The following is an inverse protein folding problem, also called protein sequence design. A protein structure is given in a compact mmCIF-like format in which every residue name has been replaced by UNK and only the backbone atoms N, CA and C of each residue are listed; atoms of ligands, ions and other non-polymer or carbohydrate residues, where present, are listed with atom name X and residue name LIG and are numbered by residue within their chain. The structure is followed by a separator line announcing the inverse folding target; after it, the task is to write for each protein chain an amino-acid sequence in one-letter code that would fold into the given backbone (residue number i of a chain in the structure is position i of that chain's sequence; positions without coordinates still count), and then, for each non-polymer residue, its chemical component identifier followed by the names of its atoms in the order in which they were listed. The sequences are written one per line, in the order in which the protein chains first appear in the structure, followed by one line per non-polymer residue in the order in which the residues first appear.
data_IF_986179546117
#
_entry.id   IF_986179546117
#
_cell.length_a   1.000
_cell.length_b   1.000
_cell.length_c   1.000
_cell.angle_alpha   90.00
_cell.angle_beta   90.00
_cell.angle_gamma   90.00
#
_symmetry.space_group_name_H-M   'P 1'
#
loop_
_entity.id
_entity.type
_entity.pdbx_description
1 polymer ?
#
# COMPACT_ATOMS: atom_id res chain seq x y z
N UNK A 1 -42.05 12.81 -20.02
CA UNK A 1 -40.37 13.08 -19.83
C UNK A 1 -40.38 12.01 -18.44
N UNK A 2 -40.11 11.14 -18.54
CA UNK A 2 -39.51 10.48 -16.95
C UNK A 2 -37.98 9.93 -17.10
N UNK A 3 -37.16 10.78 -16.18
CA UNK A 3 -36.21 10.88 -15.63
C UNK A 3 -36.26 9.76 -14.74
N UNK A 4 -35.65 8.25 -14.98
CA UNK A 4 -35.00 7.41 -14.42
C UNK A 4 -33.74 8.04 -13.50
N UNK A 5 -33.68 8.16 -12.37
CA UNK A 5 -32.69 8.60 -11.31
C UNK A 5 -32.21 6.91 -11.24
N UNK A 6 -31.00 6.79 -12.07
CA UNK A 6 -30.26 5.58 -11.71
C UNK A 6 -29.82 5.82 -10.34
N UNK A 7 -30.46 4.79 -9.69
CA UNK A 7 -30.09 3.86 -8.25
C UNK A 7 -28.46 4.18 -7.78
N UNK A 8 -27.65 4.90 -7.37
CA UNK A 8 -26.03 5.07 -6.65
C UNK A 8 -26.08 3.64 -5.96
N UNK A 9 -25.67 2.79 -6.50
CA UNK A 9 -25.01 1.15 -5.95
C UNK A 9 -24.01 1.18 -5.46
N UNK A 10 -23.49 1.62 -4.03
CA UNK A 10 -22.25 2.04 -3.35
C UNK A 10 -21.59 0.22 -3.55
N UNK A 11 -20.80 0.03 -4.32
CA UNK A 11 -19.78 -1.36 -4.39
C UNK A 11 -19.99 -1.81 -6.21
N UNK A 12 -20.58 -0.80 -6.61
CA UNK A 12 -20.36 -1.06 -8.37
C UNK A 12 -19.06 -0.19 -9.05
N UNK A 13 -19.13 1.07 -8.05
CA UNK A 13 -17.99 1.74 -8.53
C UNK A 13 -16.43 1.77 -8.74
N UNK A 14 -16.41 1.09 -7.81
CA UNK A 14 -15.03 0.23 -7.57
C UNK A 14 -14.20 -0.21 -8.11
N UNK A 15 -15.19 -1.24 -9.16
CA UNK A 15 -15.48 -2.41 -10.20
C UNK A 15 -14.61 -1.47 -11.51
N UNK A 16 -14.92 -0.01 -11.27
CA UNK A 16 -15.32 0.68 -12.71
C UNK A 16 -13.95 1.43 -12.66
N UNK A 17 -13.68 1.52 -11.71
CA UNK A 17 -12.04 2.42 -11.32
C UNK A 17 -11.24 1.47 -11.50
N UNK A 18 -11.35 0.35 -11.39
CA UNK A 18 -10.56 -1.10 -11.46
C UNK A 18 -10.73 -1.30 -12.74
N UNK A 19 -11.69 -1.03 -13.63
CA UNK A 19 -11.72 -1.90 -14.79
C UNK A 19 -10.74 -1.74 -15.86
N UNK A 20 -10.09 -0.74 -16.22
CA UNK A 20 -8.86 -0.28 -16.70
C UNK A 20 -7.56 -1.68 -16.62
N UNK A 21 -7.64 -1.88 -15.16
CA UNK A 21 -6.55 -3.01 -14.76
C UNK A 21 -7.29 -4.44 -15.08
N UNK A 22 -8.46 -4.43 -14.81
CA UNK A 22 -8.90 -5.82 -14.62
C UNK A 22 -9.48 -6.28 -16.64
N UNK A 23 -8.99 -4.95 -17.58
CA UNK A 23 -8.75 -5.21 -18.84
C UNK A 23 -7.67 -5.32 -19.56
N UNK A 24 -6.72 -5.37 -18.70
CA UNK A 24 -4.97 -5.72 -19.11
C UNK A 24 -4.81 -7.64 -19.10
N UNK A 25 -6.56 -8.49 -18.94
CA UNK A 25 -6.26 -9.80 -19.29
C UNK A 25 -6.14 -9.45 -20.71
N UNK A 26 -5.55 -10.62 -21.10
CA UNK A 26 -5.03 -10.83 -22.85
C UNK A 26 -5.99 -11.79 -23.25
N UNK A 27 -6.60 -11.38 -24.29
CA UNK A 27 -7.49 -12.12 -24.73
C UNK A 27 -6.99 -13.62 -24.96
N UNK A 28 -7.42 -14.35 -25.27
CA UNK A 28 -7.66 -15.75 -25.19
C UNK A 28 -6.11 -15.89 -26.44
N UNK A 29 -5.37 -16.57 -25.80
CA UNK A 29 -4.32 -17.55 -27.10
C UNK A 29 -2.93 -16.84 -26.20
N UNK A 30 -2.16 -16.50 -25.36
CA UNK A 30 -0.86 -16.42 -25.23
C UNK A 30 -0.89 -16.59 -23.24
N UNK A 31 -0.87 -18.35 -23.15
CA UNK A 31 -0.46 -18.96 -21.81
C UNK A 31 0.81 -17.93 -21.00
N UNK A 32 1.50 -17.86 -21.99
CA UNK A 32 2.24 -17.12 -21.75
C UNK A 32 2.40 -15.55 -20.28
N UNK A 33 1.42 -15.06 -21.55
CA UNK A 33 1.19 -13.61 -20.91
C UNK A 33 0.42 -13.68 -19.80
N UNK A 34 -0.54 -15.11 -19.13
CA UNK A 34 -1.24 -14.85 -18.13
C UNK A 34 -0.83 -15.26 -17.18
N UNK A 35 0.64 -15.89 -17.02
CA UNK A 35 1.50 -16.26 -15.57
C UNK A 35 2.02 -15.21 -15.18
N UNK A 36 2.68 -14.36 -16.29
CA UNK A 36 3.32 -12.74 -16.32
C UNK A 36 2.40 -11.81 -15.28
N UNK A 37 0.91 -11.97 -16.19
CA UNK A 37 0.34 -10.94 -14.66
C UNK A 37 -0.55 -11.45 -13.42
N UNK A 38 -0.72 -12.72 -13.34
CA UNK A 38 -1.24 -13.51 -11.95
C UNK A 38 -0.28 -12.99 -10.84
N UNK A 39 1.19 -12.39 -10.58
CA UNK A 39 1.35 -11.91 -9.69
C UNK A 39 0.51 -10.11 -9.39
N UNK A 40 0.21 -9.89 -10.36
CA UNK A 40 -0.26 -8.37 -10.08
C UNK A 40 -2.15 -8.52 -10.30
N UNK A 41 -2.74 -9.80 -10.47
CA UNK A 41 -3.97 -9.94 -10.58
C UNK A 41 -3.95 -10.32 -9.24
N UNK A 42 -3.36 -11.28 -8.61
CA UNK A 42 -3.64 -12.17 -7.64
C UNK A 42 -4.02 -10.92 -6.08
N UNK A 43 -2.78 -9.68 -6.03
CA UNK A 43 -2.87 -8.63 -5.06
C UNK A 43 -4.32 -8.00 -5.51
N UNK A 44 -4.39 -7.23 -6.28
CA UNK A 44 -5.53 -6.46 -6.54
C UNK A 44 -6.69 -7.54 -6.36
N UNK A 45 -6.95 -8.79 -6.03
CA UNK A 45 -8.13 -9.26 -6.11
C UNK A 45 -7.72 -9.55 -4.58
N UNK A 46 -6.71 -9.64 -3.85
CA UNK A 46 -6.81 -10.01 -2.22
C UNK A 46 -6.93 -8.16 -1.69
N UNK A 47 -6.59 -7.13 -2.46
CA UNK A 47 -7.22 -5.54 -2.33
C UNK A 47 -8.40 -5.43 -2.56
N UNK A 48 -9.09 -6.05 -3.40
CA UNK A 48 -10.76 -5.83 -3.71
C UNK A 48 -11.42 -6.83 -2.75
N UNK A 49 -11.19 -8.41 -2.04
CA UNK A 49 -11.42 -8.83 -1.07
C UNK A 49 -11.45 -8.16 0.26
N UNK A 50 -9.71 -7.60 0.43
CA UNK A 50 -9.39 -6.67 1.85
C UNK A 50 -10.77 -5.77 1.91
N UNK A 51 -11.07 -4.84 0.74
CA UNK A 51 -12.10 -3.19 1.01
C UNK A 51 -12.96 -3.95 0.71
N UNK A 52 -13.46 -5.44 0.42
CA UNK A 52 -15.48 -5.38 0.71
C UNK A 52 -15.65 -5.28 1.79
N UNK A 53 -15.40 -5.70 3.03
CA UNK A 53 -15.65 -5.57 4.68
C UNK A 53 -15.82 -3.73 4.69
N UNK A 54 -14.63 -3.22 4.89
CA UNK A 54 -14.24 -1.67 4.52
C UNK A 54 -15.50 -0.93 4.11
N UNK A 55 -15.60 -1.00 2.99
CA UNK A 55 -17.06 -0.63 1.34
C UNK A 55 -18.06 -1.16 2.29
N UNK A 56 -18.54 -2.35 2.39
CA UNK A 56 -19.65 -2.94 3.04
C UNK A 56 -20.13 -2.13 4.26
N UNK A 57 -19.39 -1.54 5.25
CA UNK A 57 -18.97 -0.73 6.62
C UNK A 57 -19.38 1.01 6.16
N UNK A 58 -18.65 1.18 4.93
CA UNK A 58 -18.57 2.70 4.64
C UNK A 58 -20.29 2.81 4.11
N UNK A 59 -20.64 1.70 3.46
CA UNK A 59 -21.75 1.93 2.45
C UNK A 59 -23.41 1.60 3.71
N UNK A 60 -23.03 0.69 4.39
CA UNK A 60 -24.41 0.73 5.77
C UNK A 60 -24.04 1.81 6.29
N UNK A 61 -23.09 2.32 6.44
CA UNK A 61 -23.04 4.04 7.49
C UNK A 61 -23.36 4.94 6.43
N UNK A 62 -23.61 4.98 5.20
CA UNK A 62 -23.59 5.75 4.33
C UNK A 62 -25.56 5.65 3.78
N UNK A 63 -25.96 4.13 4.26
CA UNK A 63 -26.98 4.22 3.74
C UNK A 63 -28.38 5.37 4.71
N UNK A 64 -29.57 5.26 3.67
CA UNK A 64 -30.23 5.95 4.12
C UNK A 64 -31.37 5.46 5.12
N UNK A 65 -31.41 5.77 6.37
CA UNK A 65 -32.64 5.37 7.78
C UNK A 65 -33.36 4.33 6.20
N UNK A 66 -33.79 3.08 6.97
CA UNK A 66 -34.93 2.33 6.76
C UNK A 66 -36.63 3.51 7.11
N UNK A 67 -36.91 3.54 6.06
CA UNK A 67 -38.26 4.18 6.49
C UNK A 67 -38.94 3.10 7.34
N UNK A 68 -39.25 3.38 8.49
CA UNK A 68 -40.50 2.85 9.64
C UNK A 68 -41.78 3.95 9.07
N UNK A 69 -42.77 3.25 8.93
CA UNK A 69 -44.20 4.13 8.62
C UNK A 69 -44.91 4.06 9.93
N UNK A 70 -43.81 5.77 9.99
CA UNK A 70 -44.76 6.52 11.84
C UNK A 70 -44.49 7.61 12.00
N UNK A 71 -45.45 8.20 11.56
CA UNK A 71 -45.03 9.86 10.73
C UNK A 71 -45.84 11.06 11.96
N UNK A 72 -44.57 11.43 12.86
CA UNK A 72 -44.70 12.55 13.51
C UNK A 72 -43.59 12.98 13.94
N UNK A 73 -42.82 12.00 14.99
CA UNK A 73 -41.93 13.04 15.73
C UNK A 73 -40.43 12.44 14.94
N UNK A 74 -40.79 11.69 13.60
CA UNK A 74 -39.60 11.45 13.01
C UNK A 74 -38.58 12.58 11.96
N UNK A 75 -39.37 13.85 11.52
CA UNK A 75 -38.57 14.63 10.58
C UNK A 75 -37.64 15.55 12.20
N UNK A 76 -37.78 15.67 12.41
CA UNK A 76 -36.86 16.75 14.08
C UNK A 76 -35.88 15.24 13.85
N UNK A 77 -36.13 14.01 14.34
CA UNK A 77 -34.77 13.14 15.01
C UNK A 77 -34.25 12.96 13.68
N UNK A 78 -34.45 12.98 12.52
CA UNK A 78 -34.10 12.90 11.17
C UNK A 78 -33.45 13.89 11.00
N UNK A 79 -34.12 15.20 11.10
CA UNK A 79 -32.78 16.85 10.83
C UNK A 79 -31.74 16.85 11.86
N UNK A 80 -32.44 16.00 13.22
CA UNK A 80 -31.04 15.92 14.44
C UNK A 80 -30.20 15.10 14.00
N UNK A 81 -30.57 13.62 13.64
CA UNK A 81 -29.09 12.51 12.93
C UNK A 81 -28.70 13.20 11.78
N UNK A 82 -29.30 14.01 10.88
CA UNK A 82 -28.46 14.30 9.57
C UNK A 82 -27.61 15.42 10.20
N UNK A 83 -27.67 16.10 11.19
CA UNK A 83 -27.08 17.26 11.77
C UNK A 83 -25.82 16.76 12.49
N UNK A 84 -25.95 15.54 12.94
CA UNK A 84 -25.33 14.81 13.98
C UNK A 84 -24.45 13.91 13.12
N UNK A 85 -24.18 13.80 11.82
CA UNK A 85 -23.41 12.55 11.59
C UNK A 85 -22.04 12.85 11.79
N UNK A 86 -21.79 13.34 12.77
CA UNK A 86 -20.24 13.32 13.19
C UNK A 86 -19.59 12.62 12.32
N UNK A 87 -18.94 12.27 11.35
CA UNK A 87 -18.06 11.48 10.70
C UNK A 87 -16.91 11.00 11.63
N UNK A 88 -17.33 9.63 12.71
CA UNK A 88 -16.05 9.19 13.28
C UNK A 88 -14.66 9.26 12.94
N UNK A 89 -13.63 9.89 13.94
CA UNK A 89 -12.32 10.00 13.31
C UNK A 89 -11.82 8.14 12.80
N UNK A 90 -12.22 7.34 13.10
CA UNK A 90 -11.70 5.83 12.65
C UNK A 90 -12.42 5.75 11.25
N UNK A 91 -14.05 6.31 11.19
CA UNK A 91 -14.20 5.81 9.86
C UNK A 91 -13.92 7.34 9.13
N UNK A 92 -12.79 8.25 8.87
CA UNK A 92 -12.01 9.13 8.47
C UNK A 92 -10.81 8.65 8.46
N UNK A 93 -10.02 8.00 9.30
CA UNK A 93 -8.86 7.18 9.17
C UNK A 93 -9.27 5.70 8.03
N UNK A 94 -9.97 4.74 8.39
CA UNK A 94 -10.15 4.11 7.19
C UNK A 94 -10.32 4.69 6.14
N UNK A 95 -11.39 5.56 5.72
CA UNK A 95 -11.28 5.83 4.05
C UNK A 95 -10.04 6.75 3.57
N UNK A 96 -9.16 6.88 4.72
CA UNK A 96 -7.64 7.40 4.37
C UNK A 96 -6.57 6.30 3.86
N UNK A 97 -7.23 5.56 4.77
CA UNK A 97 -6.40 4.05 4.70
C UNK A 97 -6.34 3.74 3.48
N UNK A 98 -7.73 3.29 3.26
CA UNK A 98 -8.10 2.50 1.32
C UNK A 98 -7.60 3.48 0.62
N UNK A 99 -7.46 4.85 0.52
CA UNK A 99 -7.20 5.96 -0.60
C UNK A 99 -5.65 5.70 -0.35
N UNK A 100 -4.93 5.57 0.77
CA UNK A 100 -3.69 5.21 0.57
C UNK A 100 -3.28 4.33 0.36
N UNK A 101 -3.98 2.87 0.35
CA UNK A 101 -3.54 1.67 0.11
C UNK A 101 -3.84 1.50 -1.51
N UNK A 102 -4.57 1.84 -2.08
CA UNK A 102 -5.09 2.50 -3.38
C UNK A 102 -3.65 2.88 -4.25
N UNK A 103 -2.97 3.76 -3.89
CA UNK A 103 -2.10 4.66 -4.45
C UNK A 103 -0.72 3.99 -4.24
N UNK A 104 -0.29 3.18 -2.59
CA UNK A 104 0.82 2.51 -2.92
C UNK A 104 0.74 1.26 -3.49
N UNK A 105 -0.70 0.76 -3.85
CA UNK A 105 -0.68 -0.32 -5.09
C UNK A 105 0.03 0.31 -6.48
N UNK A 106 -0.67 1.56 -7.23
CA UNK A 106 0.10 1.93 -8.04
C UNK A 106 1.32 1.94 -8.05
N UNK A 107 1.90 2.29 -7.09
CA UNK A 107 3.78 2.37 -6.80
C UNK A 107 4.24 1.16 -6.98
N UNK A 108 3.52 0.18 -6.38
CA UNK A 108 4.22 -1.24 -6.21
C UNK A 108 4.13 -1.77 -7.78
N UNK A 109 2.76 -1.50 -8.75
CA UNK A 109 2.72 -1.71 -9.77
C UNK A 109 3.82 -1.35 -10.96
N UNK A 110 3.98 0.14 -10.47
CA UNK A 110 5.45 0.89 -11.57
C UNK A 110 6.71 -0.03 -12.39
N UNK A 111 7.33 -1.25 -11.43
CA UNK A 111 8.14 -1.81 -12.26
C UNK A 111 7.50 -3.00 -12.79
N UNK A 112 6.49 -3.19 -13.38
CA UNK A 112 5.85 -4.02 -14.38
C UNK A 112 6.28 -3.99 -15.89
N UNK A 113 6.26 -2.99 -16.45
CA UNK A 113 6.97 -2.75 -17.85
C UNK A 113 8.17 -3.43 -17.59
N UNK A 114 8.99 -3.21 -16.60
CA UNK A 114 10.62 -3.30 -15.97
C UNK A 114 10.30 -4.44 -16.31
N UNK A 115 9.94 -5.50 -15.57
CA UNK A 115 10.00 -7.18 -15.61
C UNK A 115 9.33 -7.91 -16.74
N UNK A 116 8.20 -6.71 -17.96
CA UNK A 116 7.47 -7.81 -19.16
C UNK A 116 9.19 -7.31 -19.70
N UNK A 117 10.20 -6.23 -20.04
CA UNK A 117 11.20 -6.43 -20.61
C UNK A 117 11.93 -7.42 -20.55
N UNK A 118 12.24 -7.50 -18.89
CA UNK A 118 13.63 -8.66 -18.41
C UNK A 118 13.33 -10.25 -19.14
N UNK A 119 11.53 -10.55 -19.16
CA UNK A 119 10.91 -11.36 -19.51
C UNK A 119 11.08 -11.89 -20.83
N UNK A 120 10.77 -10.86 -21.77
CA UNK A 120 11.11 -10.91 -23.43
C UNK A 120 12.16 -11.02 -23.48
N UNK A 121 13.00 -10.56 -22.47
CA UNK A 121 14.68 -10.90 -23.08
C UNK A 121 15.38 -11.65 -22.48
N UNK A 122 14.68 -12.44 -22.10
CA UNK A 122 15.08 -14.02 -20.92
C UNK A 122 16.73 -13.14 -20.12
N UNK A 123 16.51 -12.13 -19.89
CA UNK A 123 17.97 -11.74 -19.22
C UNK A 123 17.55 -10.41 -18.65
N UNK A 124 18.53 -10.41 -17.31
CA UNK A 124 18.05 -8.88 -16.17
C UNK A 124 18.87 -7.64 -16.88
N UNK A 125 19.54 -7.77 -17.61
CA UNK A 125 20.54 -7.31 -18.45
C UNK A 125 21.34 -6.03 -17.70
N UNK A 126 21.17 -4.75 -17.57
CA UNK A 126 21.69 -3.95 -16.36
C UNK A 126 20.92 -3.46 -15.49
N UNK A 127 19.82 -4.23 -14.99
CA UNK A 127 18.75 -3.88 -14.21
C UNK A 127 19.46 -4.61 -12.81
N UNK A 128 18.95 -3.65 -11.78
CA UNK A 128 19.42 -3.76 -10.27
C UNK A 128 18.29 -4.52 -9.52
N UNK A 129 18.79 -5.96 -8.84
CA UNK A 129 17.64 -5.99 -7.84
C UNK A 129 17.33 -5.33 -6.57
N UNK A 130 18.59 -4.11 -6.02
CA UNK A 130 18.51 -3.50 -4.87
C UNK A 130 17.30 -3.08 -4.55
N UNK A 131 16.36 -2.01 -5.45
CA UNK A 131 15.25 -1.66 -5.64
C UNK A 131 14.21 -2.54 -4.65
N UNK A 132 14.06 -3.88 -5.33
CA UNK A 132 13.14 -4.71 -5.04
C UNK A 132 13.32 -5.30 -3.80
N UNK A 133 14.39 -5.58 -3.27
CA UNK A 133 15.05 -6.55 -1.80
C UNK A 133 15.09 -5.41 -0.97
N UNK A 134 15.41 -4.22 -0.99
CA UNK A 134 14.67 -3.10 -0.12
C UNK A 134 13.72 -2.83 0.83
N UNK A 135 12.58 -3.16 -0.59
CA UNK A 135 11.03 -2.96 -0.25
C UNK A 135 10.43 -4.44 -0.14
N UNK A 136 11.16 -5.10 -0.28
CA UNK A 136 10.92 -6.16 0.44
C UNK A 136 10.63 -6.27 1.95
N UNK A 137 12.20 -5.82 2.70
CA UNK A 137 12.52 -5.57 3.88
C UNK A 137 11.68 -4.59 4.34
N UNK A 138 11.29 -3.50 3.77
CA UNK A 138 10.28 -2.49 4.15
C UNK A 138 9.33 -3.03 4.40
N UNK A 139 8.50 -3.43 3.64
CA UNK A 139 7.26 -4.48 3.62
C UNK A 139 7.11 -5.35 4.88
N UNK A 140 8.42 -6.56 5.24
CA UNK A 140 8.40 -7.65 5.75
C UNK A 140 8.62 -6.77 7.56
N UNK A 141 9.09 -5.42 7.56
CA UNK A 141 9.15 -4.77 8.92
C UNK A 141 7.76 -4.10 8.93
N UNK A 142 7.27 -3.26 8.14
CA UNK A 142 6.01 -3.22 8.34
C UNK A 142 4.52 -4.09 8.53
N UNK A 143 4.64 -5.20 8.06
CA UNK A 143 3.87 -6.26 8.09
C UNK A 143 4.12 -6.49 9.77
N UNK A 144 5.61 -6.68 9.94
CA UNK A 144 5.62 -7.41 11.64
C UNK A 144 4.89 -6.25 12.82
N UNK A 145 5.81 -4.40 12.00
CA UNK A 145 4.75 -3.51 12.81
C UNK A 145 3.13 -3.75 13.15
N UNK A 146 2.84 -4.07 12.15
CA UNK A 146 1.15 -3.57 12.05
C UNK A 146 0.48 -5.03 12.48
N UNK A 147 1.22 -6.28 13.11
CA UNK A 147 0.78 -7.02 14.24
C UNK A 147 0.00 -7.32 14.97
N UNK A 148 -1.38 -7.72 15.76
CA UNK A 148 -1.65 -7.66 16.94
C UNK A 148 -1.02 -7.57 18.00
N UNK A 149 -0.10 -8.64 17.69
CA UNK A 149 1.22 -8.91 19.06
C UNK A 149 2.26 -7.80 19.07
N UNK A 150 2.43 -7.06 18.24
CA UNK A 150 2.87 -5.59 18.51
C UNK A 150 2.62 -4.29 18.10
N UNK A 151 1.65 -3.99 16.94
CA UNK A 151 1.06 -2.73 16.76
C UNK A 151 -0.56 -2.98 16.44
N UNK A 152 -1.28 -2.68 17.98
CA UNK A 152 -2.71 -3.22 17.69
C UNK A 152 -3.25 -2.30 17.16
N UNK A 153 -4.59 -2.62 16.28
CA UNK A 153 -5.61 -1.51 15.31
C UNK A 153 -4.38 -0.97 14.13
N UNK A 154 -3.57 -2.22 13.36
CA UNK A 154 -3.15 -1.26 12.38
C UNK A 154 -3.35 -2.01 10.69
N UNK A 155 -4.62 -3.16 10.74
CA UNK A 155 -4.65 -3.55 9.76
C UNK A 155 -4.28 -3.38 8.46
N UNK A 156 -4.84 -1.99 8.33
CA UNK A 156 -4.60 -1.16 7.11
C UNK A 156 -3.39 -1.24 6.24
N UNK A 157 -1.59 -1.06 7.20
CA UNK A 157 -0.91 -1.36 6.90
C UNK A 157 -0.28 -2.95 6.79
N UNK A 158 -1.03 -3.86 7.49
CA UNK A 158 -0.68 -5.03 7.02
C UNK A 158 -0.92 -5.33 5.78
N UNK A 159 -2.27 -4.97 5.55
CA UNK A 159 -2.64 -4.97 4.07
C UNK A 159 -1.83 -4.75 2.86
N UNK A 160 -1.33 -3.35 2.71
CA UNK A 160 -0.73 -3.05 2.02
C UNK A 160 0.38 -3.61 1.37
N UNK A 161 1.22 -3.85 3.00
CA UNK A 161 2.47 -4.03 2.85
C UNK A 161 2.85 -5.87 2.56
N UNK A 162 1.57 -6.42 2.98
CA UNK A 162 1.70 -7.80 2.68
C UNK A 162 1.63 -8.07 1.49
N UNK A 163 0.33 -6.90 0.97
CA UNK A 163 0.24 -7.18 -0.82
C UNK A 163 1.60 -6.93 -1.51
N UNK A 164 2.20 -6.27 -0.97
CA UNK A 164 3.61 -5.31 -1.88
C UNK A 164 4.71 -6.35 -1.11
N UNK A 165 4.66 -6.86 -0.52
CA UNK A 165 5.25 -8.57 0.00
C UNK A 165 5.50 -9.30 -1.19
N UNK A 166 4.03 -9.87 -1.41
CA UNK A 166 3.74 -10.78 -2.50
C UNK A 166 4.33 -9.99 -4.31
N UNK A 167 3.88 -8.63 -4.06
CA UNK A 167 4.51 -8.46 -5.50
C UNK A 167 5.99 -8.17 -5.84
N UNK A 168 6.69 -7.84 -4.49
CA UNK A 168 8.67 -7.71 -4.75
C UNK A 168 8.94 -8.95 -4.55
N UNK A 169 8.59 -10.06 -3.93
CA UNK A 169 9.20 -11.67 -4.07
C UNK A 169 8.48 -11.76 -5.51
N UNK A 170 7.48 -11.48 -5.99
CA UNK A 170 7.36 -12.13 -7.74
C UNK A 170 8.71 -11.31 -8.12
N UNK A 171 8.68 -9.71 -7.99
CA UNK A 171 10.05 -9.47 -9.08
C UNK A 171 11.22 -9.77 -8.68
N UNK A 172 11.44 -10.50 -7.98
CA UNK A 172 12.66 -10.78 -7.60
C UNK A 172 12.76 -12.40 -7.84
N UNK A 173 11.35 -13.41 -7.63
CA UNK A 173 12.06 -14.98 -8.38
C UNK A 173 11.83 -14.54 -9.86
N UNK A 174 11.38 -13.63 -10.52
CA UNK A 174 11.97 -13.16 -11.95
C UNK A 174 13.15 -12.91 -12.07
N UNK A 175 13.73 -11.94 -11.57
CA UNK A 175 15.33 -11.50 -11.60
C UNK A 175 15.95 -12.70 -11.52
N UNK A 176 15.74 -13.70 -10.47
CA UNK A 176 16.21 -14.63 -10.12
C UNK A 176 16.67 -15.83 -11.35
N UNK A 177 14.96 -15.81 -12.00
CA UNK A 177 14.86 -16.87 -13.16
C UNK A 177 16.00 -16.35 -14.10
N UNK A 178 16.30 -15.03 -14.26
CA UNK A 178 17.23 -14.80 -15.67
C UNK A 178 18.55 -14.06 -15.01
N UNK A 179 18.80 -14.05 -13.64
CA UNK A 179 19.90 -13.63 -13.58
C UNK A 179 20.85 -15.04 -13.42
N UNK A 180 22.16 -14.90 -13.25
CA UNK A 180 23.60 -16.01 -12.90
C UNK A 180 24.47 -15.57 -12.61
N UNK A 181 25.47 -16.69 -12.20
CA UNK A 181 26.67 -16.17 -11.39
C UNK A 181 26.19 -15.56 -10.04
N UNK A 182 27.59 -14.44 -9.90
CA UNK A 182 27.40 -13.98 -8.90
C UNK A 182 26.24 -12.55 -8.03
N UNK A 183 25.69 -12.04 -9.55
CA UNK A 183 24.76 -11.21 -9.26
C UNK A 183 23.41 -12.26 -8.46
N UNK A 184 23.01 -13.40 -9.16
CA UNK A 184 22.37 -14.43 -8.48
C UNK A 184 22.67 -14.71 -7.09
N UNK A 185 23.48 -15.48 -6.54
CA UNK A 185 24.15 -15.53 -5.57
C UNK A 185 24.09 -14.02 -4.41
N UNK A 186 24.75 -13.26 -4.47
CA UNK A 186 24.51 -12.00 -3.98
C UNK A 186 22.71 -11.46 -3.40
N UNK A 187 21.74 -11.65 -4.31
CA UNK A 187 20.26 -11.57 -4.52
C UNK A 187 19.92 -12.77 -3.19
N UNK A 188 20.07 -14.12 -3.40
CA UNK A 188 19.85 -15.09 -2.74
C UNK A 188 20.27 -14.97 -1.34
N UNK A 189 21.55 -14.40 -0.86
CA UNK A 189 22.46 -14.08 0.31
C UNK A 189 21.78 -13.25 1.13
N UNK A 190 21.07 -11.89 0.15
CA UNK A 190 20.57 -10.75 0.74
C UNK A 190 19.16 -11.25 1.39
N UNK A 191 18.02 -11.88 0.69
CA UNK A 191 17.05 -12.63 0.95
C UNK A 191 17.03 -13.26 2.20
N UNK A 192 18.34 -14.40 2.19
CA UNK A 192 18.44 -15.11 3.20
C UNK A 192 18.72 -13.94 4.90
N UNK A 193 19.64 -13.04 4.55
CA UNK A 193 20.41 -11.86 5.46
C UNK A 193 18.74 -11.47 6.11
N UNK A 194 17.70 -10.65 4.96
CA UNK A 194 16.71 -10.29 5.35
C UNK A 194 15.48 -10.51 5.97
N UNK A 195 15.44 -12.00 5.82
CA UNK A 195 14.60 -13.28 6.56
C UNK A 195 15.07 -13.39 7.88
N UNK A 196 16.20 -13.54 7.94
CA UNK A 196 17.33 -14.29 9.23
C UNK A 196 17.09 -12.65 10.12
N UNK A 197 17.28 -11.51 9.52
CA UNK A 197 17.17 -10.06 10.29
C UNK A 197 15.38 -10.19 11.04
N UNK A 198 14.85 -10.04 9.97
CA UNK A 198 13.22 -9.59 10.70
C UNK A 198 12.86 -11.01 11.70
N UNK A 199 13.44 -12.24 11.08
CA UNK A 199 12.96 -13.24 12.15
C UNK A 199 13.68 -12.77 13.69
N UNK A 200 14.93 -12.30 13.95
CA UNK A 200 15.57 -12.17 14.73
C UNK A 200 14.75 -11.16 15.76
N UNK A 201 14.39 -9.80 14.81
CA UNK A 201 13.74 -8.80 15.60
C UNK A 201 11.79 -9.28 15.92
N UNK A 202 11.89 -9.80 15.53
CA UNK A 202 10.26 -10.57 15.52
C UNK A 202 10.69 -11.20 16.83
N UNK A 203 11.65 -12.51 17.47
CA UNK A 203 11.74 -13.06 18.03
C UNK A 203 12.07 -12.52 19.38
N UNK A 204 13.07 -11.40 19.36
CA UNK A 204 13.73 -10.66 20.57
C UNK A 204 12.53 -10.07 21.11
N UNK A 205 11.68 -8.69 20.16
CA UNK A 205 11.07 -8.15 20.64
C UNK A 205 9.36 -8.46 21.13
N UNK A 206 9.17 -10.07 21.04
CA UNK A 206 7.87 -10.66 21.25
C UNK A 206 8.79 -11.40 22.98
N UNK A 207 9.73 -12.19 22.60
CA UNK A 207 10.15 -12.60 24.31
C UNK A 207 10.88 -11.33 25.43
N UNK A 208 11.33 -10.11 24.77
CA UNK A 208 12.07 -9.29 25.78
C UNK A 208 11.25 -8.23 26.04
N UNK A 209 10.17 -7.33 24.73
CA UNK A 209 9.57 -6.59 24.99
C UNK A 209 8.19 -6.99 25.24
N UNK A 210 7.42 -6.78 26.73
CA UNK A 210 6.10 -7.68 27.40
C UNK A 210 4.97 -6.28 26.96
N UNK A 211 5.11 -5.35 27.05
CA UNK A 211 3.90 -4.40 26.64
C UNK A 211 4.05 -3.93 24.94
N UNK A 212 2.94 -3.54 24.46
CA UNK A 212 2.46 -3.48 23.44
C UNK A 212 3.27 -2.06 22.46
N UNK A 213 3.56 -0.77 23.68
CA UNK A 213 4.03 0.24 23.08
C UNK A 213 5.59 0.33 23.20
N UNK A 214 6.32 -1.14 24.11
CA UNK A 214 7.87 -0.97 23.76
C UNK A 214 8.01 -1.79 22.44
N UNK A 215 7.42 -2.68 22.19
CA UNK A 215 7.21 -3.39 21.09
C UNK A 215 6.87 -2.67 19.49
N UNK A 216 5.57 -1.83 19.75
CA UNK A 216 5.56 -0.37 18.94
C UNK A 216 6.72 0.42 18.52
N UNK A 217 7.12 0.97 19.33
CA UNK A 217 8.60 1.74 19.81
C UNK A 217 9.76 1.01 18.56
N UNK A 218 10.17 -0.34 19.24
CA UNK A 218 11.36 -0.74 18.52
C UNK A 218 11.11 -1.15 17.11
N UNK A 219 10.07 -1.87 17.02
CA UNK A 219 9.95 -2.13 15.63
C UNK A 219 9.44 -0.71 15.11
N UNK A 220 8.68 -0.03 15.27
CA UNK A 220 8.60 1.49 14.42
C UNK A 220 9.37 2.20 14.05
N UNK A 221 10.60 2.15 15.05
CA UNK A 221 11.90 3.01 14.74
C UNK A 221 12.95 2.41 13.90
N UNK A 222 12.79 0.52 13.36
CA UNK A 222 13.10 0.28 12.44
C UNK A 222 12.32 0.86 11.11
N UNK A 223 11.33 0.62 11.02
CA UNK A 223 10.28 0.84 9.83
C UNK A 223 10.61 2.17 9.81
N UNK A 224 10.60 3.21 10.59
CA UNK A 224 11.14 5.15 10.05
C UNK A 224 12.41 4.95 9.57
N UNK A 225 13.96 3.79 9.92
CA UNK A 225 15.39 3.86 9.52
C UNK A 225 15.26 3.55 8.45
N UNK A 226 14.56 2.38 7.91
CA UNK A 226 14.70 1.33 6.88
C UNK A 226 13.84 2.47 5.48
N UNK A 227 12.48 2.68 6.10
CA UNK A 227 11.76 3.61 5.26
C UNK A 227 12.32 4.82 4.86
N UNK A 228 13.03 5.48 5.49
CA UNK A 228 13.76 6.77 5.36
C UNK A 228 14.63 6.90 4.25
N UNK A 229 15.60 5.63 4.47
CA UNK A 229 17.10 5.25 3.64
C UNK A 229 16.32 4.62 1.85
N UNK A 230 15.12 4.50 1.73
CA UNK A 230 14.80 4.36 1.02
C UNK A 230 14.19 5.57 -0.14
N UNK A 231 14.21 6.57 0.43
CA UNK A 231 14.17 7.91 -0.25
C UNK A 231 15.89 8.43 -0.44
N UNK A 232 16.63 8.02 -0.05
CA UNK A 232 18.04 8.21 -1.33
C UNK A 232 17.94 7.87 -2.54
N UNK A 233 17.28 6.88 -2.87
CA UNK A 233 17.24 6.78 -4.42
C UNK A 233 16.31 7.73 -5.30
N UNK A 234 15.25 8.25 -4.78
CA UNK A 234 14.53 9.49 -5.26
C UNK A 234 15.35 11.11 -5.34
N UNK A 235 15.82 11.01 -3.92
CA UNK A 235 16.75 11.94 -3.89
C UNK A 235 17.51 12.13 -5.18
N UNK A 236 18.31 11.08 -5.11
CA UNK A 236 19.39 10.86 -5.82
C UNK A 236 19.21 11.49 -7.80
N UNK A 237 18.01 10.90 -7.90
CA UNK A 237 17.02 11.84 -9.51
C UNK A 237 16.44 13.38 -9.23
N UNK A 238 16.03 13.46 -8.17
CA UNK A 238 15.90 14.85 -7.83
C UNK A 238 17.03 15.87 -8.26
N UNK A 239 18.58 15.48 -7.33
CA UNK A 239 19.53 15.93 -7.86
C UNK A 239 19.62 15.89 -9.57
N UNK A 240 19.41 14.33 -10.22
CA UNK A 240 20.01 14.52 -11.40
C UNK A 240 18.96 15.39 -12.47
N UNK A 241 17.55 15.53 -12.25
CA UNK A 241 16.98 16.36 -12.54
C UNK A 241 17.28 18.07 -12.51
N UNK A 242 17.84 18.79 -11.42
CA UNK A 242 18.30 20.04 -11.15
C UNK A 242 19.16 20.29 -11.76
N UNK A 243 20.33 18.97 -12.27
CA UNK A 243 21.36 19.46 -12.69
C UNK A 243 21.38 19.34 -14.01
N UNK A 244 20.45 18.41 -14.94
CA UNK A 244 20.56 17.78 -16.34
C UNK A 244 19.33 19.15 -17.12
N UNK A 245 18.28 19.85 -15.80
CA UNK A 245 17.60 20.40 -16.30
C UNK A 245 16.49 19.68 -17.22
N UNK A 246 16.18 18.44 -16.95
CA UNK A 246 15.36 17.90 -17.64
C UNK A 246 14.71 16.80 -16.62
N UNK A 247 13.65 16.56 -16.90
CA UNK A 247 12.35 15.51 -15.93
C UNK A 247 11.96 14.41 -16.67
N UNK A 248 13.10 13.84 -17.44
CA UNK A 248 12.75 12.52 -18.35
C UNK A 248 12.39 11.26 -17.30
N UNK A 249 13.58 11.34 -16.47
CA UNK A 249 13.75 10.46 -15.03
C UNK A 249 12.63 10.43 -13.75
N UNK A 250 11.63 11.11 -13.99
CA UNK A 250 11.12 12.11 -13.01
C UNK A 250 9.57 11.78 -13.81
N UNK A 251 8.87 10.85 -13.91
CA UNK A 251 7.36 10.89 -14.53
C UNK A 251 6.34 11.36 -13.52
N UNK A 252 5.72 11.92 -14.57
CA UNK A 252 5.01 13.41 -13.02
C UNK A 252 3.90 12.56 -12.54
N UNK A 253 3.19 11.26 -13.18
CA UNK A 253 1.88 10.71 -12.45
C UNK A 253 2.62 9.44 -11.39
N UNK A 254 4.09 9.09 -11.44
CA UNK A 254 4.57 8.44 -10.08
C UNK A 254 4.95 9.27 -9.32
N UNK A 255 5.31 10.37 -9.53
CA UNK A 255 5.52 11.40 -8.20
C UNK A 255 3.99 11.76 -7.82
N UNK A 256 3.34 12.10 -8.77
CA UNK A 256 1.86 12.62 -7.94
C UNK A 256 1.38 11.25 -7.23
N UNK A 257 1.39 10.44 -7.29
CA UNK A 257 0.83 9.41 -6.76
C UNK A 257 1.78 9.31 -5.59
N UNK A 258 2.65 9.15 -5.44
CA UNK A 258 3.82 9.14 -4.25
C UNK A 258 3.22 10.06 -3.23
N UNK A 259 3.08 11.22 -3.85
CA UNK A 259 3.06 12.54 -3.00
C UNK A 259 1.23 12.39 -2.14
N UNK A 260 0.33 11.90 -3.36
CA UNK A 260 -0.93 11.80 -2.93
C UNK A 260 -0.58 10.39 -1.81
N UNK A 261 0.06 9.18 -1.85
CA UNK A 261 0.25 8.21 -0.40
C UNK A 261 0.81 8.81 0.32
N UNK A 262 2.11 9.96 0.40
CA UNK A 262 2.83 10.07 1.65
C UNK A 262 1.55 10.93 2.41
N UNK A 263 0.14 11.88 1.52
CA UNK A 263 -0.18 12.53 2.65
C UNK A 263 -1.51 11.66 2.92
N UNK A 264 -1.68 10.70 2.19
CA UNK A 264 -2.63 9.49 2.96
C UNK A 264 -1.73 9.06 4.32
N UNK A 265 -0.57 8.14 4.08
CA UNK A 265 -0.44 8.05 5.63
C UNK A 265 0.16 8.87 6.49
N UNK A 266 0.18 10.03 6.68
CA UNK A 266 0.83 11.05 6.98
C UNK A 266 -0.67 11.12 8.06
N UNK A 267 -2.23 11.58 6.92
CA UNK A 267 -3.04 11.74 7.77
C UNK A 267 -3.51 10.81 8.58
N UNK A 268 -3.66 9.33 8.12
CA UNK A 268 -3.88 8.28 8.47
C UNK A 268 -3.04 8.14 10.31
N UNK A 269 -2.00 8.55 9.73
CA UNK A 269 -1.27 8.33 11.28
C UNK A 269 -1.30 9.71 12.40
N UNK A 270 -1.66 10.65 12.12
CA UNK A 270 -1.87 11.91 12.91
C UNK A 270 -3.64 11.73 13.92
N UNK A 271 -4.11 10.62 12.84
CA UNK A 271 -5.81 10.62 13.30
C UNK A 271 -5.61 9.95 14.70
N UNK A 272 -4.68 9.07 14.74
CA UNK A 272 -4.45 8.21 15.90
C UNK A 272 -2.95 8.29 16.75
N UNK A 273 -2.63 9.88 16.58
CA UNK A 273 -1.05 9.94 16.62
C UNK A 273 -0.20 8.54 17.04
N UNK A 274 -0.01 8.07 15.64
CA UNK A 274 1.12 7.13 15.35
C UNK A 274 2.16 8.14 14.72
N UNK A 275 3.43 8.45 15.69
CA UNK A 275 4.62 9.08 15.26
C UNK A 275 5.44 8.07 14.21
N UNK A 276 4.62 6.62 14.34
CA UNK A 276 5.89 5.96 13.68
C UNK A 276 5.50 6.11 12.11
N UNK A 277 4.35 5.77 11.67
CA UNK A 277 3.74 5.95 10.52
C UNK A 277 3.82 7.24 10.34
N UNK A 278 4.06 8.67 10.77
CA UNK A 278 3.70 9.83 10.53
C UNK A 278 5.16 10.27 10.15
N UNK A 279 5.85 9.17 9.29
CA UNK A 279 7.06 9.27 8.28
C UNK A 279 8.17 10.95 7.70
N UNK A 280 7.04 12.15 7.74
CA UNK A 280 7.27 13.11 7.17
C UNK A 280 7.00 14.36 8.44
N UNK A 281 7.12 13.95 9.51
CA UNK A 281 6.77 15.50 10.80
C UNK A 281 8.00 15.13 11.63
N UNK A 282 8.91 14.09 11.56
CA UNK A 282 9.99 13.63 12.43
C UNK A 282 11.46 14.70 11.45
N UNK A 283 11.11 14.83 10.32
CA UNK A 283 12.43 16.01 9.26
C UNK A 283 11.89 16.98 9.73
N UNK A 284 10.52 17.43 9.96
CA UNK A 284 10.74 19.12 10.37
C UNK A 284 11.22 19.22 12.08
N UNK A 285 11.68 18.43 12.66
CA UNK A 285 11.92 18.78 14.51
C UNK A 285 13.74 18.32 14.03
N UNK A 286 13.59 18.25 12.79
CA UNK A 286 15.49 18.36 13.28
C UNK A 286 15.90 19.50 12.38
N UNK A 287 14.94 20.27 12.47
CA UNK A 287 15.53 22.00 12.00
C UNK A 287 15.19 22.86 12.98
N UNK A 288 15.44 22.60 13.97
CA UNK A 288 15.26 23.77 15.24
C UNK A 288 16.14 22.95 16.30
#
# INVERSE_FOLDING_TARGET
MGATTKEFRPGSDLTLYLRPLLLLTPSHNSTSDGILLLPVLVPVRLLHLQFRPAAARLSSLLAPPRRTPDAGNERVFVVARAATMTISPDTIRTAIGVVGNGTALVLFLSPVPTFIRIWKKGSVEQYSAVPYVATLLNCMMWVLYGLPAVHPHSMLVITINGTGMAIELTYIALFLAFSAGAVRRRVLLLLAAEVAFVAAVAALVLSLAHTHDRRSMIVGILCVLFGTGMYAAPLSVMKMVIQTKSVEYMPLFLSLASLVNGICWTAYALIRFDLYITQYLICLKMYH
#
